data_IF_678000956721
#
_entry.id   IF_678000956721
#
_cell.length_a   1.000
_cell.length_b   1.000
_cell.length_c   1.000
_cell.angle_alpha   90.00
_cell.angle_beta   90.00
_cell.angle_gamma   90.00
#
_symmetry.space_group_name_H-M   'P 1'
#
loop_
_entity.id
_entity.type
_entity.pdbx_description
1 polymer ?
#
# COMPACT_ATOMS: atom_id res chain seq x y z
N UNK A 1 -26.34 5.33 3.13
CA UNK A 1 -25.49 5.20 2.03
C UNK A 1 -24.35 4.78 2.75
N UNK A 2 -23.36 3.30 2.68
CA UNK A 2 -22.24 3.32 3.56
C UNK A 2 -21.13 3.11 2.23
N UNK A 3 -20.49 4.47 2.87
CA UNK A 3 -18.92 4.72 2.35
C UNK A 3 -18.25 2.84 2.00
N UNK A 4 -17.83 2.71 1.06
CA UNK A 4 -17.16 1.46 0.26
C UNK A 4 -15.91 1.45 1.37
N UNK A 5 -15.41 0.46 1.61
CA UNK A 5 -14.15 0.22 2.41
C UNK A 5 -13.15 0.56 1.66
N UNK A 6 -12.81 1.69 1.51
CA UNK A 6 -10.80 1.51 1.14
C UNK A 6 -10.24 0.57 1.61
N UNK A 7 -9.61 -0.59 1.27
CA UNK A 7 -8.66 -1.38 1.71
C UNK A 7 -7.21 -0.74 1.60
N UNK A 8 -7.30 0.29 2.79
CA UNK A 8 -5.75 0.98 2.70
C UNK A 8 -4.88 -0.12 2.94
N UNK A 9 -3.84 -0.07 1.58
CA UNK A 9 -2.82 -1.05 1.68
C UNK A 9 -1.58 -0.66 2.33
N UNK A 10 -1.62 -1.24 4.30
CA UNK A 10 -1.44 -0.33 4.65
C UNK A 10 0.00 -1.71 4.67
N UNK A 11 1.21 -1.15 4.22
CA UNK A 11 2.77 -1.85 3.72
C UNK A 11 3.33 -1.20 5.36
N UNK A 12 4.30 -2.23 5.90
CA UNK A 12 4.72 -1.94 6.65
C UNK A 12 6.39 -2.27 6.61
N UNK A 13 6.74 -1.23 5.94
CA UNK A 13 8.09 -0.33 5.66
C UNK A 13 8.79 -0.92 6.36
N UNK A 14 9.94 -2.34 6.36
CA UNK A 14 11.14 -2.29 7.09
C UNK A 14 12.73 -1.51 6.77
N UNK A 15 13.51 -1.66 7.53
CA UNK A 15 14.50 -1.35 6.86
C UNK A 15 15.50 -1.81 7.27
N UNK A 16 16.43 -2.28 6.56
CA UNK A 16 17.62 -3.23 6.91
C UNK A 16 18.68 -2.93 6.51
N UNK A 17 19.48 -2.32 7.78
CA UNK A 17 20.66 -1.86 7.57
C UNK A 17 21.46 -2.33 7.22
N UNK A 18 22.15 -2.63 6.03
CA UNK A 18 23.49 -2.91 5.84
C UNK A 18 25.05 -2.57 6.02
N UNK A 19 25.27 -3.24 7.31
CA UNK A 19 27.09 -3.00 7.69
C UNK A 19 27.47 -3.31 6.88
N UNK A 20 28.23 -2.48 6.04
CA UNK A 20 29.20 -2.89 5.13
C UNK A 20 30.47 -1.48 5.92
N UNK A 21 31.21 -2.36 6.06
CA UNK A 21 32.82 -2.09 6.57
C UNK A 21 33.99 -0.48 6.17
N UNK A 22 34.00 -0.25 6.98
CA UNK A 22 35.76 0.31 6.58
C UNK A 22 35.89 0.56 5.15
N UNK A 23 36.68 1.75 4.86
CA UNK A 23 37.64 1.76 3.63
C UNK A 23 38.01 3.36 3.59
N UNK A 24 38.71 3.84 4.15
CA UNK A 24 40.11 4.69 4.17
C UNK A 24 39.88 5.72 3.23
N UNK A 25 40.30 6.83 3.65
CA UNK A 25 40.36 8.35 2.44
C UNK A 25 41.92 8.20 1.70
N UNK A 26 41.77 9.62 0.95
CA UNK A 26 42.48 10.29 0.33
C UNK A 26 42.26 11.34 -0.94
N UNK A 27 42.64 12.01 -1.22
CA UNK A 27 42.78 13.93 -0.62
C UNK A 27 42.39 14.58 -2.45
N UNK A 28 41.58 15.39 -2.12
CA UNK A 28 41.36 16.82 -2.64
C UNK A 28 41.85 17.36 -3.71
N UNK A 29 40.90 18.07 -4.84
CA UNK A 29 41.24 19.21 -5.51
C UNK A 29 39.96 20.12 -5.67
N UNK A 30 40.33 21.00 -5.47
CA UNK A 30 38.90 22.39 -5.51
C UNK A 30 39.12 23.04 -6.98
N UNK A 31 37.79 23.68 -7.46
CA UNK A 31 37.22 24.93 -7.55
C UNK A 31 35.89 24.70 -8.87
N UNK A 32 35.18 25.85 -8.64
CA UNK A 32 34.59 26.33 -8.06
C UNK A 32 32.89 26.58 -8.56
N UNK A 33 32.31 27.57 -7.21
CA UNK A 33 31.22 27.55 -7.64
C UNK A 33 30.14 28.42 -8.27
N UNK A 34 28.70 28.24 -8.85
CA UNK A 34 28.07 28.98 -8.22
C UNK A 34 26.99 29.06 -7.51
N UNK A 35 25.92 30.23 -7.47
CA UNK A 35 24.97 30.93 -6.61
C UNK A 35 23.48 30.37 -6.49
N UNK A 36 22.76 29.61 -5.89
CA UNK A 36 21.34 29.78 -5.46
C UNK A 36 21.21 29.57 -4.20
N UNK A 37 20.83 30.47 -3.65
CA UNK A 37 19.99 29.97 -2.17
C UNK A 37 19.15 28.68 -1.80
N UNK A 38 19.63 27.78 -1.46
CA UNK A 38 18.89 26.53 -0.49
C UNK A 38 19.50 26.52 0.51
N UNK A 39 18.30 26.76 1.67
CA UNK A 39 18.38 26.08 2.90
C UNK A 39 18.70 24.85 2.90
N UNK A 40 19.78 24.35 2.32
CA UNK A 40 20.11 23.36 2.85
C UNK A 40 20.06 22.64 4.19
N UNK A 41 19.17 22.15 4.79
CA UNK A 41 19.05 21.92 6.23
C UNK A 41 19.77 20.28 5.26
N UNK A 42 20.46 19.58 6.49
CA UNK A 42 21.42 18.39 6.60
C UNK A 42 19.92 17.52 6.48
N UNK A 43 19.90 15.97 5.56
CA UNK A 43 19.06 15.06 6.15
C UNK A 43 18.77 14.85 7.54
N UNK A 44 17.98 15.35 8.16
CA UNK A 44 17.84 14.75 9.46
C UNK A 44 16.68 13.24 9.73
N UNK A 45 18.12 12.18 10.25
CA UNK A 45 17.92 11.20 10.31
C UNK A 45 17.03 10.94 11.46
N UNK A 46 15.82 9.84 11.41
CA UNK A 46 14.84 9.53 12.13
C UNK A 46 13.62 10.51 11.94
N UNK A 47 13.17 11.12 10.85
CA UNK A 47 12.46 12.40 10.86
C UNK A 47 12.06 11.88 9.43
N UNK A 48 10.62 12.60 9.39
CA UNK A 48 10.12 12.75 7.93
C UNK A 48 9.96 14.45 7.28
N UNK A 49 10.90 14.34 5.97
CA UNK A 49 11.70 14.84 5.23
C UNK A 49 10.46 15.37 3.92
N UNK A 50 9.66 16.76 4.01
CA UNK A 50 8.99 17.12 2.66
C UNK A 50 9.74 16.77 1.36
N UNK A 51 9.31 16.18 0.37
CA UNK A 51 9.90 16.23 -1.36
C UNK A 51 8.76 16.65 -1.94
N UNK A 52 7.82 17.22 -1.98
CA UNK A 52 6.68 17.75 -2.22
C UNK A 52 4.99 17.96 -1.65
N UNK A 53 4.52 18.98 -1.82
CA UNK A 53 3.72 20.01 -1.16
C UNK A 53 3.12 20.72 -2.15
N UNK A 54 1.93 20.36 -2.12
CA UNK A 54 0.80 21.12 -3.46
C UNK A 54 0.68 22.57 -3.49
N UNK A 55 0.45 23.22 -4.48
CA UNK A 55 0.58 24.65 -3.99
C UNK A 55 -0.55 25.14 -3.40
N UNK A 56 -0.91 26.16 -3.16
CA UNK A 56 -1.52 26.73 -2.15
C UNK A 56 -3.09 27.23 -3.57
N UNK A 57 -3.79 25.83 -2.89
CA UNK A 57 -4.98 25.64 -3.61
C UNK A 57 -6.12 24.94 -2.85
N UNK A 58 -7.84 24.67 -3.26
CA UNK A 58 -8.73 24.45 -1.98
C UNK A 58 -8.18 23.08 -0.75
N UNK A 59 -8.87 23.36 -0.32
CA UNK A 59 -9.18 22.04 1.23
C UNK A 59 -9.45 21.28 0.15
N UNK A 60 -8.96 20.05 0.42
CA UNK A 60 -9.31 18.45 0.11
C UNK A 60 -8.44 17.72 -0.63
N UNK A 61 -6.95 18.79 -0.85
CA UNK A 61 -6.09 17.76 -1.17
C UNK A 61 -5.00 16.58 -0.98
N UNK A 62 -5.13 15.71 -1.25
CA UNK A 62 -4.14 14.08 -0.98
C UNK A 62 -3.57 13.67 -2.03
N UNK A 63 -2.15 12.95 -1.65
CA UNK A 63 -1.75 11.87 -2.64
C UNK A 63 -1.88 11.00 -2.16
N UNK A 64 -2.69 10.17 -2.67
CA UNK A 64 -3.30 8.63 -2.53
C UNK A 64 -2.84 7.47 -2.44
N UNK A 65 -1.51 7.20 -3.63
CA UNK A 65 -0.92 5.93 -3.37
C UNK A 65 0.44 6.17 -4.34
N UNK A 66 1.43 5.49 -4.02
CA UNK A 66 2.50 5.86 -4.59
C UNK A 66 3.76 4.64 -4.99
N UNK A 67 4.20 4.71 -5.90
CA UNK A 67 5.20 3.58 -6.29
C UNK A 67 6.30 4.10 -6.38
N UNK A 68 7.49 3.50 -5.81
CA UNK A 68 8.98 3.95 -5.67
C UNK A 68 9.75 2.59 -6.42
N UNK A 69 9.87 2.66 -7.85
CA UNK A 69 10.54 2.34 -9.06
C UNK A 69 12.20 2.25 -8.33
N UNK A 70 12.42 3.03 -7.97
CA UNK A 70 14.42 3.25 -7.79
C UNK A 70 14.20 4.52 -6.83
N UNK A 71 15.85 4.56 -6.89
CA UNK A 71 15.96 6.05 -5.88
C UNK A 71 16.27 7.27 -7.01
N UNK A 72 15.73 7.18 -8.31
CA UNK A 72 15.50 8.43 -9.44
C UNK A 72 14.69 8.32 -9.91
N UNK A 73 13.64 7.05 -10.05
CA UNK A 73 12.24 7.23 -10.35
C UNK A 73 11.10 6.51 -9.38
N UNK A 74 9.99 7.92 -9.65
CA UNK A 74 8.82 7.02 -8.60
C UNK A 74 7.83 7.46 -9.00
N UNK A 75 6.55 7.17 -8.71
CA UNK A 75 5.27 7.85 -8.99
C UNK A 75 4.25 7.93 -8.22
N UNK A 76 3.13 8.96 -8.37
CA UNK A 76 2.05 9.14 -7.18
C UNK A 76 0.90 9.51 -7.96
N UNK A 77 0.36 9.11 -7.43
CA UNK A 77 -1.32 9.84 -7.58
C UNK A 77 -1.81 10.64 -6.74
N UNK A 78 -2.61 11.75 -7.01
CA UNK A 78 -3.21 12.67 -6.33
C UNK A 78 -4.31 12.75 -6.33
N UNK A 79 -5.30 13.30 -5.53
CA UNK A 79 -6.83 14.22 -5.39
C UNK A 79 -6.45 15.44 -5.32
N UNK A 80 -6.25 16.12 -6.36
CA UNK A 80 -6.26 17.63 -6.31
C UNK A 80 -7.56 18.69 -6.79
N UNK A 81 -7.50 19.47 -5.93
CA UNK A 81 -9.41 20.33 -6.04
C UNK A 81 -8.88 21.49 -6.33
N UNK A 82 -9.52 21.96 -8.09
CA UNK A 82 -9.21 23.52 -8.54
C UNK A 82 -9.15 24.36 -7.98
N UNK A 83 -8.97 25.45 -7.92
CA UNK A 83 -9.54 26.94 -7.24
C UNK A 83 -11.06 27.27 -8.07
N UNK A 84 -12.41 26.96 -7.02
CA UNK A 84 -13.65 26.83 -8.09
C UNK A 84 -14.08 25.85 -8.67
N UNK A 85 -13.30 24.91 -8.65
CA UNK A 85 -13.93 23.80 -9.29
C UNK A 85 -14.52 22.68 -7.94
N UNK A 86 -16.04 21.94 -8.56
CA UNK A 86 -17.10 21.03 -7.58
C UNK A 86 -16.52 19.90 -7.46
N UNK A 87 -15.27 19.49 -7.77
CA UNK A 87 -14.74 18.14 -6.79
C UNK A 87 -13.03 17.50 -7.46
N UNK A 88 -12.72 16.96 -6.76
CA UNK A 88 -10.88 16.81 -6.78
C UNK A 88 -10.55 16.20 -8.46
N UNK A 89 -9.47 16.57 -9.26
CA UNK A 89 -9.36 15.59 -10.25
C UNK A 89 -8.05 14.72 -9.93
N UNK A 90 -7.93 13.69 -10.47
CA UNK A 90 -6.95 13.37 -10.33
C UNK A 90 -5.55 13.87 -11.04
N UNK A 91 -4.29 13.41 -10.54
CA UNK A 91 -3.63 14.41 -10.86
C UNK A 91 -1.94 12.86 -10.66
N UNK A 92 -1.28 12.47 -12.01
CA UNK A 92 -0.21 11.90 -11.55
C UNK A 92 0.87 12.94 -11.78
N UNK A 93 1.81 12.60 -10.73
CA UNK A 93 3.03 13.11 -10.33
C UNK A 93 4.08 12.05 -10.57
N UNK A 94 5.37 12.68 -10.99
CA UNK A 94 6.85 11.78 -11.44
C UNK A 94 7.64 12.79 -10.84
N UNK A 95 8.39 11.53 -10.39
CA UNK A 95 10.06 11.92 -9.72
C UNK A 95 11.08 11.26 -10.83
N UNK A 96 11.64 12.43 -10.80
CA UNK A 96 12.93 12.21 -11.66
C UNK A 96 14.25 11.78 -11.66
N UNK A 97 14.12 11.81 -10.35
CA UNK A 97 15.70 11.84 -9.78
C UNK A 97 16.20 13.14 -9.22
N UNK A 98 15.52 14.13 -9.56
CA UNK A 98 15.76 15.37 -8.65
C UNK A 98 14.32 16.05 -8.02
N UNK A 99 13.15 15.94 -8.86
CA UNK A 99 12.15 16.76 -8.28
C UNK A 99 10.87 15.74 -8.29
N UNK A 100 10.01 16.23 -7.81
CA UNK A 100 8.71 16.24 -8.31
C UNK A 100 7.95 16.41 -8.86
N UNK A 101 6.88 16.37 -10.15
CA UNK A 101 6.52 17.23 -10.99
C UNK A 101 5.21 16.66 -11.27
N UNK A 102 3.85 17.29 -11.49
CA UNK A 102 3.00 16.48 -12.35
C UNK A 102 3.17 16.33 -13.56
N UNK A 103 2.27 14.95 -13.64
CA UNK A 103 2.56 14.05 -15.36
C UNK A 103 1.25 14.01 -16.13
N UNK A 104 0.90 14.20 -17.03
CA UNK A 104 -0.35 14.48 -17.59
C UNK A 104 -0.39 12.92 -18.04
N UNK A 105 -1.14 12.25 -17.05
CA UNK A 105 -1.76 10.83 -17.87
C UNK A 105 -2.96 10.79 -18.18
N UNK A 106 -3.51 12.10 -18.87
CA UNK A 106 -4.45 11.71 -19.47
C UNK A 106 -4.31 12.01 -21.53
N UNK A 107 -3.35 12.80 -21.40
CA UNK A 107 -2.77 12.02 -22.75
C UNK A 107 -2.30 11.09 -23.23
N UNK A 108 -1.89 10.23 -22.28
CA UNK A 108 -1.03 9.05 -22.31
C UNK A 108 -2.03 7.86 -23.04
N UNK A 109 -3.08 8.14 -21.40
CA UNK A 109 -4.41 7.47 -21.70
C UNK A 109 -5.81 8.00 -22.81
N UNK A 110 -5.78 8.73 -23.22
CA UNK A 110 -6.94 9.52 -24.04
C UNK A 110 -7.74 8.28 -24.35
N UNK A 111 -7.30 7.59 -25.43
CA UNK A 111 -8.22 6.40 -25.69
C UNK A 111 -8.62 5.29 -24.69
N UNK A 112 -8.15 5.46 -23.71
CA UNK A 112 -8.69 3.95 -22.65
C UNK A 112 -9.67 5.01 -21.73
N UNK A 113 -9.54 6.50 -21.46
CA UNK A 113 -9.95 7.27 -20.45
C UNK A 113 -11.33 7.39 -21.23
N UNK A 114 -11.51 7.48 -22.55
CA UNK A 114 -12.68 8.33 -23.03
C UNK A 114 -12.82 9.62 -22.83
N UNK A 115 -13.80 9.91 -22.34
CA UNK A 115 -14.41 10.95 -21.45
C UNK A 115 -15.05 10.75 -20.03
N UNK A 116 -14.58 9.58 -19.54
CA UNK A 116 -14.50 9.18 -18.21
C UNK A 116 -13.34 9.82 -17.63
N UNK A 117 -13.24 9.52 -15.93
CA UNK A 117 -12.62 9.70 -15.07
C UNK A 117 -12.02 8.98 -14.02
N UNK A 118 -10.39 8.85 -14.21
CA UNK A 118 -10.03 7.95 -12.62
C UNK A 118 -10.50 7.79 -11.62
N UNK A 119 -10.83 6.80 -11.00
CA UNK A 119 -11.10 6.99 -9.51
C UNK A 119 -10.60 5.61 -8.96
N UNK A 120 -10.60 5.40 -7.65
CA UNK A 120 -9.45 4.33 -7.28
C UNK A 120 -8.34 3.88 -7.48
N UNK A 121 -7.57 4.60 -8.13
CA UNK A 121 -6.19 4.38 -8.64
C UNK A 121 -5.83 3.87 -7.77
N UNK A 122 -4.30 2.41 -8.00
CA UNK A 122 -3.49 1.68 -7.43
C UNK A 122 -2.07 1.94 -7.74
N UNK A 123 -0.88 2.22 -7.28
CA UNK A 123 -0.08 2.17 -8.07
C UNK A 123 1.16 1.28 -7.51
N UNK A 124 1.40 0.32 -8.14
CA UNK A 124 2.38 -0.90 -8.27
C UNK A 124 3.95 -0.71 -8.80
N UNK A 125 4.91 -0.89 -7.99
CA UNK A 125 6.39 -1.19 -9.04
C UNK A 125 7.37 -2.69 -8.81
N UNK A 126 7.48 -2.82 -9.54
CA UNK A 126 8.67 -4.20 -9.71
C UNK A 126 9.87 -4.18 -10.22
N UNK A 127 10.89 -4.59 -9.99
CA UNK A 127 11.97 -4.49 -11.09
C UNK A 127 12.01 -3.42 -11.76
N UNK A 128 12.18 -2.07 -11.54
CA UNK A 128 12.31 -0.95 -12.19
C UNK A 128 10.81 -0.79 -13.44
N UNK A 129 9.66 -1.28 -12.73
CA UNK A 129 8.34 -1.02 -13.94
C UNK A 129 7.56 -0.35 -12.97
N UNK A 130 6.62 0.48 -13.23
CA UNK A 130 5.97 0.84 -12.95
C UNK A 130 4.09 0.60 -13.32
N UNK A 131 3.28 0.35 -12.99
CA UNK A 131 2.14 -0.21 -12.88
C UNK A 131 0.94 0.27 -12.13
N UNK A 132 -0.03 1.01 -12.88
CA UNK A 132 -1.22 1.63 -12.44
C UNK A 132 -2.67 0.84 -12.43
N UNK A 133 -3.43 0.38 -12.19
CA UNK A 133 -4.39 -0.05 -11.77
C UNK A 133 -5.57 0.86 -11.03
N UNK A 134 -6.85 0.76 -11.90
CA UNK A 134 -7.73 1.97 -11.45
C UNK A 134 -9.09 1.48 -12.20
N UNK A 135 -10.41 2.55 -11.72
CA UNK A 135 -11.71 2.46 -12.32
C UNK A 135 -11.70 3.93 -13.03
N UNK A 136 -12.42 3.75 -14.47
CA UNK A 136 -12.94 5.30 -15.11
C UNK A 136 -14.59 4.85 -14.86
N UNK A 137 -14.71 6.11 -13.90
CA UNK A 137 -16.26 6.43 -14.02
C UNK A 137 -16.98 7.40 -15.46
N UNK A 138 -17.54 6.98 -15.67
CA UNK A 138 -18.57 7.51 -16.97
C UNK A 138 -19.29 8.61 -16.59
N UNK A 139 -19.69 8.37 -15.64
CA UNK A 139 -20.96 9.66 -15.17
C UNK A 139 -22.19 8.96 -14.63
N UNK A 140 -22.88 10.12 -14.30
CA UNK A 140 -24.10 9.21 -13.54
C UNK A 140 -24.23 7.86 -14.19
N UNK A 141 -25.37 6.79 -13.24
CA UNK A 141 -26.05 5.97 -14.22
C UNK A 141 -25.24 5.10 -14.66
N UNK A 142 -24.24 4.81 -15.14
CA UNK A 142 -22.75 3.84 -15.36
C UNK A 142 -22.29 3.36 -14.91
N UNK A 143 -21.53 1.93 -14.98
CA UNK A 143 -20.52 1.10 -14.29
C UNK A 143 -19.52 1.67 -14.62
N UNK A 144 -18.59 1.94 -13.56
CA UNK A 144 -17.50 1.99 -13.90
C UNK A 144 -16.50 0.68 -14.26
N UNK A 145 -15.64 0.95 -15.39
CA UNK A 145 -14.40 0.07 -15.79
C UNK A 145 -13.55 -0.09 -15.26
N UNK A 146 -12.48 -1.24 -14.61
CA UNK A 146 -11.24 -1.61 -14.75
C UNK A 146 -10.68 -0.88 -15.51
N UNK A 147 -9.38 -0.35 -15.54
CA UNK A 147 -8.05 0.32 -16.45
C UNK A 147 -7.14 -0.59 -15.90
N UNK A 148 -6.13 -0.80 -16.64
CA UNK A 148 -4.56 -1.21 -16.41
C UNK A 148 -3.71 -0.52 -17.15
N UNK A 149 -2.12 0.14 -16.53
CA UNK A 149 -1.52 1.10 -17.61
C UNK A 149 -0.45 0.78 -17.07
N UNK A 150 0.31 0.38 -18.05
CA UNK A 150 2.41 0.46 -17.69
C UNK A 150 3.17 1.59 -18.13
N UNK A 151 3.97 1.38 -17.38
CA UNK A 151 5.01 2.75 -18.02
C UNK A 151 5.92 1.59 -18.68
N UNK A 152 6.43 2.35 -20.14
CA UNK A 152 6.93 1.91 -20.85
C UNK A 152 8.47 2.21 -20.99
N UNK A 153 8.64 3.46 -20.00
CA UNK A 153 10.14 3.88 -19.89
C UNK A 153 9.94 5.41 -20.50
N UNK A 154 9.20 5.42 -21.55
CA UNK A 154 8.62 7.35 -22.10
C UNK A 154 7.04 7.88 -21.58
N UNK A 155 6.54 6.35 -21.77
CA UNK A 155 4.69 7.07 -21.29
C UNK A 155 4.15 5.73 -20.71
N UNK A 156 2.65 5.87 -20.65
CA UNK A 156 2.03 5.35 -19.72
C UNK A 156 1.18 4.56 -20.78
N UNK A 157 1.25 3.41 -21.05
CA UNK A 157 0.74 2.25 -21.58
C UNK A 157 -1.00 1.86 -21.67
N UNK A 158 -2.14 2.05 -21.57
CA UNK A 158 -2.93 1.29 -21.73
C UNK A 158 -2.61 -0.25 -21.58
N UNK A 159 -3.15 -0.78 -20.67
CA UNK A 159 -3.33 -2.16 -21.30
C UNK A 159 -5.14 -2.94 -20.70
N UNK A 160 -4.90 -3.82 -21.90
CA UNK A 160 -5.84 -4.56 -21.80
C UNK A 160 -6.51 -5.98 -20.47
N UNK A 161 -7.62 -5.26 -19.94
CA UNK A 161 -7.78 -6.49 -19.08
C UNK A 161 -8.79 -7.37 -19.17
N UNK A 162 -9.08 -8.79 -18.33
CA UNK A 162 -9.71 -9.66 -19.00
C UNK A 162 -11.22 -9.66 -18.32
N UNK A 163 -12.22 -9.79 -18.56
CA UNK A 163 -13.68 -9.11 -19.09
C UNK A 163 -13.99 -9.33 -17.18
N UNK A 164 -13.08 -10.38 -16.71
CA UNK A 164 -13.75 -10.69 -15.14
C UNK A 164 -12.43 -10.21 -13.92
N UNK A 165 -11.77 -9.38 -14.51
CA UNK A 165 -10.72 -9.50 -13.66
C UNK A 165 -11.62 -8.18 -12.87
N UNK A 166 -12.06 -8.54 -11.62
CA UNK A 166 -11.95 -7.51 -10.34
C UNK A 166 -10.83 -6.81 -9.73
N UNK A 167 -9.96 -7.28 -10.12
CA UNK A 167 -8.50 -7.27 -9.51
C UNK A 167 -8.56 -6.14 -7.72
N UNK A 168 -8.54 -7.45 -7.31
CA UNK A 168 -8.34 -7.09 -5.63
C UNK A 168 -7.27 -6.97 -4.93
N UNK A 169 -5.86 -7.84 -5.83
CA UNK A 169 -4.76 -7.20 -5.10
C UNK A 169 -3.80 -7.87 -6.45
N UNK A 170 -2.37 -7.01 -6.50
CA UNK A 170 -1.52 -7.14 -7.66
C UNK A 170 -0.32 -7.31 -6.94
N UNK A 171 0.92 -8.10 -7.49
CA UNK A 171 1.90 -7.98 -7.31
C UNK A 171 2.82 -7.47 -8.84
N UNK A 172 3.83 -6.68 -8.78
CA UNK A 172 4.37 -6.81 -9.93
C UNK A 172 5.75 -7.01 -9.65
N UNK A 173 5.88 -8.10 -10.52
CA UNK A 173 7.27 -8.77 -10.31
C UNK A 173 8.55 -8.01 -11.45
N UNK A 174 7.94 -7.62 -12.81
CA UNK A 174 8.46 -6.65 -14.38
C UNK A 174 7.96 -6.56 -15.11
N UNK A 175 8.35 -6.02 -16.05
CA UNK A 175 7.23 -5.29 -17.08
C UNK A 175 6.50 -6.35 -17.69
N UNK A 176 6.61 -7.69 -17.52
CA UNK A 176 6.07 -9.05 -18.19
C UNK A 176 6.12 -10.11 -17.41
N UNK A 177 5.70 -9.74 -16.02
CA UNK A 177 5.78 -10.73 -15.33
C UNK A 177 4.95 -10.17 -13.69
N UNK A 178 3.54 -10.14 -14.43
CA UNK A 178 2.30 -9.62 -13.21
C UNK A 178 1.71 -10.31 -12.99
N UNK A 179 1.50 -10.55 -11.65
CA UNK A 179 -0.33 -11.06 -10.89
C UNK A 179 -1.13 -10.64 -10.54
N UNK A 180 -2.16 -10.55 -10.97
CA UNK A 180 -3.32 -10.11 -10.18
C UNK A 180 -4.46 -10.92 -10.02
N UNK A 181 -5.09 -10.70 -8.73
CA UNK A 181 -6.01 -11.33 -7.95
C UNK A 181 -7.60 -11.01 -8.34
N UNK A 182 -8.60 -12.16 -8.82
CA UNK A 182 -9.51 -12.24 -9.16
C UNK A 182 -10.59 -11.85 -7.94
N UNK A 183 -11.84 -12.29 -7.98
CA UNK A 183 -12.78 -12.19 -7.10
C UNK A 183 -12.49 -13.53 -6.51
N UNK A 184 -12.33 -13.28 -4.89
CA UNK A 184 -11.49 -14.60 -4.05
C UNK A 184 -12.94 -15.52 -4.30
N UNK A 185 -14.09 -16.08 -4.35
CA UNK A 185 -15.07 -16.69 -5.07
C UNK A 185 -14.41 -17.14 -5.52
N UNK A 186 -13.95 -16.84 -7.15
CA UNK A 186 -13.78 -17.65 -8.09
C UNK A 186 -12.26 -18.40 -8.28
N UNK A 187 -11.23 -17.92 -6.87
CA UNK A 187 -10.36 -18.47 -6.63
C UNK A 187 -9.50 -18.32 -7.97
N UNK A 188 -9.22 -17.14 -8.56
CA UNK A 188 -8.52 -16.98 -10.30
C UNK A 188 -7.74 -16.12 -9.60
N UNK A 189 -6.24 -16.59 -10.09
CA UNK A 189 -5.30 -15.64 -10.73
C UNK A 189 -5.02 -15.06 -11.47
N UNK A 190 -4.98 -14.14 -11.93
CA UNK A 190 -5.00 -13.59 -13.57
C UNK A 190 -2.92 -13.27 -13.90
N UNK A 191 -1.72 -13.86 -14.57
CA UNK A 191 -0.79 -13.22 -14.84
C UNK A 191 -0.79 -12.89 -16.43
N UNK A 192 -0.03 -11.60 -16.28
CA UNK A 192 0.53 -10.94 -17.28
C UNK A 192 1.82 -11.81 -17.84
N UNK A 193 2.19 -11.63 -18.95
CA UNK A 193 3.57 -12.24 -19.58
C UNK A 193 3.99 -11.32 -20.32
N UNK A 194 3.92 -9.86 -20.91
CA UNK A 194 4.10 -9.08 -21.46
C UNK A 194 3.56 -9.07 -22.90
N UNK A 195 2.45 -9.83 -23.06
CA UNK A 195 1.11 -9.61 -24.11
C UNK A 195 0.13 -9.66 -24.09
N UNK A 196 -0.11 -11.22 -22.74
CA UNK A 196 -1.66 -11.41 -22.62
C UNK A 196 -2.05 -11.64 -20.99
N UNK A 197 -2.96 -12.18 -20.55
CA UNK A 197 -3.23 -12.29 -19.33
C UNK A 197 -3.79 -13.68 -19.50
N UNK A 198 -3.21 -14.41 -18.76
CA UNK A 198 -3.53 -16.19 -18.61
C UNK A 198 -4.11 -15.86 -17.09
N UNK A 199 -5.42 -16.99 -16.82
CA UNK A 199 -5.83 -17.41 -15.78
C UNK A 199 -5.47 -18.38 -15.40
N UNK A 200 -4.59 -18.78 -13.78
CA UNK A 200 -4.90 -19.71 -13.27
C UNK A 200 -5.76 -19.70 -11.78
N UNK A 201 -5.87 -20.98 -11.70
CA UNK A 201 -6.71 -21.69 -10.67
C UNK A 201 -5.90 -21.44 -8.94
N UNK A 202 -6.59 -20.91 -8.11
CA UNK A 202 -5.98 -20.59 -6.88
C UNK A 202 -6.63 -22.00 -6.10
N UNK A 203 -5.77 -22.03 -4.83
CA UNK A 203 -6.19 -23.54 -4.32
C UNK A 203 -7.30 -22.94 -3.22
N UNK A 204 -7.20 -21.61 -2.78
CA UNK A 204 -7.58 -20.41 -1.41
C UNK A 204 -8.47 -19.85 -2.38
N UNK A 205 -9.48 -18.92 -1.57
CA UNK A 205 -9.74 -17.15 -1.81
C UNK A 205 -9.46 -16.41 -1.62
N UNK A 206 -8.19 -16.08 -2.55
CA UNK A 206 -6.92 -14.91 -1.93
C UNK A 206 -7.49 -13.72 -1.72
N UNK A 207 -7.12 -13.00 -0.55
CA UNK A 207 -7.64 -11.49 -0.39
C UNK A 207 -6.04 -10.59 -0.69
N UNK A 208 -5.10 -11.41 -0.57
CA UNK A 208 -3.63 -11.12 -0.47
C UNK A 208 -2.92 -11.82 -1.41
N UNK A 209 -2.05 -10.75 -2.40
CA UNK A 209 -1.04 -11.44 -3.36
C UNK A 209 0.35 -10.95 -3.41
N UNK A 210 1.38 -10.96 -3.23
CA UNK A 210 2.88 -10.32 -2.81
C UNK A 210 4.03 -11.74 -3.38
N UNK A 211 4.88 -10.83 -3.63
CA UNK A 211 5.95 -11.41 -4.29
C UNK A 211 7.37 -11.06 -3.63
N UNK A 212 8.54 -11.52 -3.27
CA UNK A 212 10.04 -11.43 -3.40
C UNK A 212 10.06 -10.02 -4.07
N UNK A 213 11.31 -9.32 -3.76
CA UNK A 213 11.43 -7.77 -4.52
C UNK A 213 13.05 -8.52 -5.15
N UNK A 214 13.71 -9.71 -5.14
CA UNK A 214 14.47 -10.22 -6.37
C UNK A 214 13.75 -11.14 -7.36
N UNK A 215 12.09 -11.13 -7.36
CA UNK A 215 11.65 -11.77 -8.61
C UNK A 215 11.98 -13.40 -7.81
N UNK A 216 10.48 -13.90 -8.36
CA UNK A 216 10.49 -15.85 -8.45
C UNK A 216 9.91 -16.18 -6.97
N UNK A 217 9.58 -15.91 -5.91
CA UNK A 217 8.54 -16.15 -4.49
C UNK A 217 7.35 -15.28 -4.63
N UNK A 218 6.29 -16.01 -5.26
CA UNK A 218 5.06 -15.57 -5.31
C UNK A 218 4.05 -16.38 -4.58
N UNK A 219 3.44 -15.26 -3.57
CA UNK A 219 2.61 -16.01 -2.54
C UNK A 219 1.50 -15.23 -2.66
N UNK A 220 0.25 -15.91 -2.16
CA UNK A 220 -1.01 -15.15 -1.80
C UNK A 220 -1.01 -15.88 -0.63
N UNK A 221 -2.16 -15.31 -0.09
CA UNK A 221 -2.48 -15.28 1.25
C UNK A 221 -4.20 -15.06 1.18
N UNK A 222 -5.22 -15.73 2.03
CA UNK A 222 -6.39 -15.51 2.34
C UNK A 222 -7.14 -16.58 3.05
N UNK A 223 -8.32 -17.27 2.03
CA UNK A 223 -9.15 -18.42 3.11
C UNK A 223 -9.37 -19.44 2.56
N UNK A 224 -9.44 -20.71 3.13
CA UNK A 224 -10.23 -21.72 2.89
C UNK A 224 -11.29 -21.92 3.52
N UNK A 225 -12.25 -22.43 2.89
CA UNK A 225 -13.76 -22.73 3.57
C UNK A 225 -13.27 -23.87 4.30
N UNK A 226 -13.63 -24.19 6.32
CA UNK A 226 -13.52 -25.20 6.46
C UNK A 226 -13.94 -26.23 6.82
N UNK A 227 -13.61 -27.31 6.42
CA UNK A 227 -14.46 -28.40 5.78
C UNK A 227 -14.66 -29.53 7.63
N UNK A 228 -14.13 -28.70 9.01
CA UNK A 228 -14.51 -29.34 10.25
C UNK A 228 -15.72 -28.43 10.32
N UNK A 229 -16.29 -27.22 9.79
CA UNK A 229 -17.14 -26.28 9.85
C UNK A 229 -18.32 -27.07 9.83
N UNK A 230 -18.74 -27.81 9.07
CA UNK A 230 -19.85 -28.38 9.40
C UNK A 230 -21.10 -28.90 9.93
N UNK A 231 -21.09 -28.73 10.82
CA UNK A 231 -22.30 -28.33 12.02
C UNK A 231 -22.63 -26.96 12.43
N UNK A 232 -22.82 -26.59 11.05
CA UNK A 232 -23.93 -25.38 11.29
C UNK A 232 -25.10 -25.56 12.11
N UNK A 233 -25.69 -25.56 13.26
CA UNK A 233 -26.70 -25.55 13.79
C UNK A 233 -27.76 -24.53 13.15
N UNK A 234 -28.45 -25.23 12.39
CA UNK A 234 -29.68 -25.09 11.82
C UNK A 234 -30.69 -23.96 12.12
N UNK A 235 -30.58 -24.25 13.53
CA UNK A 235 -31.43 -23.59 14.30
C UNK A 235 -32.03 -22.58 14.59
N UNK A 236 -30.85 -20.99 14.08
CA UNK A 236 -31.47 -19.88 14.22
C UNK A 236 -31.31 -19.06 12.75
N UNK A 237 -31.96 -19.03 11.90
CA UNK A 237 -32.16 -18.82 10.42
C UNK A 237 -31.95 -17.07 10.56
N UNK A 238 -31.91 -16.86 11.70
CA UNK A 238 -32.12 -15.05 11.57
C UNK A 238 -30.61 -14.13 11.83
N UNK A 239 -29.59 -15.76 12.95
CA UNK A 239 -28.03 -15.06 12.57
C UNK A 239 -27.29 -16.71 12.42
N UNK A 240 -27.16 -16.84 11.38
CA UNK A 240 -26.51 -17.70 10.65
C UNK A 240 -24.89 -17.87 11.32
N UNK A 241 -24.37 -18.63 11.73
CA UNK A 241 -22.97 -18.32 12.54
C UNK A 241 -22.30 -18.55 11.69
N UNK A 242 -21.02 -17.30 11.33
CA UNK A 242 -20.12 -17.17 9.98
C UNK A 242 -19.40 -18.86 9.89
N UNK A 243 -18.95 -19.17 8.91
CA UNK A 243 -18.63 -20.21 8.24
C UNK A 243 -17.10 -20.00 8.79
N UNK A 244 -16.53 -20.47 9.62
CA UNK A 244 -15.15 -20.58 9.90
C UNK A 244 -14.39 -20.27 8.83
N UNK A 245 -13.95 -19.40 8.50
CA UNK A 245 -12.48 -19.53 6.98
C UNK A 245 -11.56 -19.90 8.23
N UNK A 246 -10.62 -20.65 7.40
CA UNK A 246 -9.10 -21.03 7.42
C UNK A 246 -8.04 -20.08 6.94
N UNK A 247 -7.32 -19.91 8.22
CA UNK A 247 -6.12 -18.98 6.78
C UNK A 247 -5.56 -19.90 6.33
N UNK A 248 -4.92 -19.11 5.27
CA UNK A 248 -4.26 -20.30 3.84
C UNK A 248 -3.12 -19.59 3.55
N UNK A 249 -2.05 -19.71 2.92
CA UNK A 249 -1.28 -19.53 1.73
C UNK A 249 -1.23 -20.31 0.54
N UNK A 250 -0.49 -19.94 -0.17
CA UNK A 250 0.31 -20.98 -1.15
C UNK A 250 0.89 -20.24 -1.78
N UNK A 251 2.03 -21.08 -2.48
CA UNK A 251 3.18 -20.51 -3.56
C UNK A 251 3.13 -21.07 -5.04
N UNK A 252 3.61 -19.70 -5.48
CA UNK A 252 3.84 -20.24 -6.96
C UNK A 252 4.96 -21.09 -7.30
N UNK A 253 5.27 -22.29 -7.29
CA UNK A 253 6.24 -22.95 -8.20
C UNK A 253 6.37 -22.98 -9.35
N UNK A 254 6.39 -21.59 -10.26
CA UNK A 254 6.62 -21.69 -11.75
C UNK A 254 5.70 -22.33 -12.58
N UNK A 255 4.77 -23.26 -12.19
CA UNK A 255 3.37 -23.93 -12.99
C UNK A 255 2.56 -23.88 -12.41
N UNK A 256 2.11 -23.91 -11.22
CA UNK A 256 0.90 -23.82 -10.42
C UNK A 256 0.91 -23.66 -8.93
N UNK A 257 -0.08 -23.10 -8.24
CA UNK A 257 -0.37 -22.37 -7.21
C UNK A 257 -0.31 -23.82 -6.62
N UNK A 258 0.40 -23.90 -4.90
CA UNK A 258 0.42 -25.07 -4.22
C UNK A 258 0.28 -24.19 -2.92
N UNK A 259 -0.66 -25.03 -2.13
CA UNK A 259 -1.39 -24.49 -1.15
C UNK A 259 -0.09 -24.68 0.33
N UNK A 260 0.27 -23.58 0.51
CA UNK A 260 1.62 -23.80 2.12
C UNK A 260 0.65 -24.28 3.19
N UNK A 261 0.97 -25.60 3.74
CA UNK A 261 0.53 -25.30 5.57
C UNK A 261 0.66 -24.29 6.37
N UNK A 262 -0.31 -23.87 6.67
CA UNK A 262 -0.28 -22.40 7.82
C UNK A 262 -0.36 -23.55 9.09
N UNK A 263 0.39 -23.34 10.30
CA UNK A 263 0.21 -23.72 11.23
C UNK A 263 -0.77 -24.12 11.79
N UNK A 264 -2.13 -25.30 11.77
CA UNK A 264 -3.30 -25.54 12.64
C UNK A 264 -2.86 -24.64 14.00
N UNK A 265 -3.66 -23.52 14.37
CA UNK A 265 -3.58 -22.74 15.69
C UNK A 265 -4.48 -23.78 16.41
N UNK A 266 -3.79 -24.70 17.22
CA UNK A 266 -4.24 -25.68 17.82
C UNK A 266 -5.24 -24.67 19.02
N UNK A 267 -6.37 -24.70 18.70
CA UNK A 267 -7.16 -24.15 20.02
C UNK A 267 -7.46 -24.87 21.34
N UNK A 268 -6.74 -24.54 22.06
CA UNK A 268 -6.61 -25.55 23.68
C UNK A 268 -8.32 -25.13 24.20
N UNK A 269 -8.90 -24.26 23.86
CA UNK A 269 -10.26 -24.29 23.79
C UNK A 269 -11.26 -24.47 23.19
N UNK A 270 -11.60 -25.95 23.08
CA UNK A 270 -12.79 -26.15 22.61
C UNK A 270 -14.38 -25.36 22.51
N UNK A 271 -13.85 -23.89 22.90
CA UNK A 271 -15.47 -23.00 22.23
C UNK A 271 -14.77 -21.95 21.90
N UNK A 272 -13.83 -22.06 20.86
CA UNK A 272 -13.23 -20.62 19.83
C UNK A 272 -12.52 -19.54 20.41
N UNK A 273 -10.76 -20.40 20.08
CA UNK A 273 -9.68 -19.41 20.01
C UNK A 273 -9.00 -19.29 18.87
N UNK A 274 -8.89 -19.12 17.46
CA UNK A 274 -7.95 -18.90 16.41
C UNK A 274 -8.02 -17.74 15.55
N UNK A 275 -6.88 -17.48 14.95
CA UNK A 275 -6.96 -16.32 13.50
C UNK A 275 -8.21 -16.58 12.62
N UNK A 276 -9.74 -16.25 12.68
CA UNK A 276 -10.31 -16.89 12.45
C UNK A 276 -11.05 -15.45 11.31
N UNK A 277 -10.66 -14.47 10.68
CA UNK A 277 -10.54 -13.31 10.04
C UNK A 277 -9.72 -13.40 8.74
N UNK A 278 -10.91 -12.60 7.99
CA UNK A 278 -10.18 -12.88 6.96
C UNK A 278 -8.54 -12.11 6.57
N UNK A 279 -7.46 -12.80 5.98
CA UNK A 279 -6.24 -11.99 6.20
C UNK A 279 -6.17 -10.42 5.53
N UNK A 280 -6.29 -9.69 6.51
CA UNK A 280 -6.02 -7.92 5.98
C UNK A 280 -4.73 -7.67 5.25
N UNK A 281 -3.89 -8.35 5.52
CA UNK A 281 -2.55 -7.37 5.34
C UNK A 281 -1.56 -8.85 4.74
N UNK A 282 -0.59 -8.70 3.88
CA UNK A 282 0.23 -9.42 3.77
C UNK A 282 1.53 -8.72 3.39
N UNK A 283 2.63 -8.65 4.14
CA UNK A 283 4.00 -8.30 4.69
C UNK A 283 5.13 -9.07 4.15
N UNK A 284 5.21 -9.05 2.88
CA UNK A 284 7.35 -9.65 2.32
C UNK A 284 7.87 -8.56 3.11
N UNK A 285 9.67 -9.26 3.39
CA UNK A 285 10.44 -8.83 3.69
C UNK A 285 11.65 -9.43 2.81
N UNK A 286 11.24 -10.48 2.26
CA UNK A 286 12.21 -11.56 1.72
C UNK A 286 11.59 -12.79 1.61
N UNK A 287 11.94 -13.67 0.67
CA UNK A 287 11.80 -15.10 0.52
C UNK A 287 11.50 -15.89 1.94
N UNK A 288 12.49 -15.72 2.96
CA UNK A 288 12.53 -16.54 4.33
C UNK A 288 12.08 -15.73 5.14
N UNK A 289 11.16 -14.03 4.98
CA UNK A 289 10.24 -13.26 5.88
C UNK A 289 9.20 -13.02 5.33
N UNK A 290 8.41 -13.58 4.98
CA UNK A 290 6.49 -13.08 5.40
C UNK A 290 5.79 -13.34 6.21
N UNK A 291 5.29 -12.03 6.74
CA UNK A 291 4.10 -11.91 7.40
C UNK A 291 2.57 -11.79 7.21
N UNK A 292 1.84 -12.42 7.55
CA UNK A 292 0.55 -12.54 7.69
C UNK A 292 -0.39 -11.82 8.58
N UNK A 293 -0.78 -10.85 8.85
CA UNK A 293 -2.10 -10.30 9.57
C UNK A 293 -3.23 -10.00 9.53
N UNK A 294 -3.93 -10.30 10.84
CA UNK A 294 -5.25 -10.25 11.13
C UNK A 294 -5.84 -9.99 12.46
N UNK A 295 -7.26 -10.10 12.10
CA UNK A 295 -7.53 -9.73 13.54
C UNK A 295 -8.23 -11.11 14.73
N UNK A 296 -7.93 -11.21 15.56
CA UNK A 296 -8.52 -12.25 16.41
C UNK A 296 -9.63 -11.49 17.13
N UNK A 297 -11.19 -12.44 16.41
CA UNK A 297 -12.23 -11.90 17.73
C UNK A 297 -12.27 -12.78 18.84
N UNK A 298 -12.87 -11.85 19.93
CA UNK A 298 -12.97 -11.82 21.06
C UNK A 298 -13.83 -12.79 21.28
N UNK A 299 -14.25 -13.62 22.69
CA UNK A 299 -15.57 -14.65 22.81
C UNK A 299 -16.68 -13.32 22.98
N UNK A 300 -17.85 -13.57 21.47
CA UNK A 300 -19.31 -12.73 21.31
C UNK A 300 -20.31 -12.63 22.66
N UNK A 301 -20.21 -11.63 23.16
CA UNK A 301 -21.04 -11.42 24.46
C UNK A 301 -22.01 -11.03 24.39
N UNK A 302 -22.73 -10.81 23.36
CA UNK A 302 -24.60 -10.92 22.78
C UNK A 302 -24.76 -9.32 22.43
N UNK A 303 -23.71 -8.58 22.67
CA UNK A 303 -24.04 -6.88 22.68
C UNK A 303 -23.49 -6.31 21.17
N UNK A 304 -24.25 -5.24 20.69
CA UNK A 304 -24.31 -4.94 18.80
C UNK A 304 -22.88 -4.07 19.18
N UNK A 305 -21.90 -3.64 20.32
CA UNK A 305 -21.64 -2.22 20.32
C UNK A 305 -20.09 -2.42 20.64
N UNK A 306 -19.66 -3.73 21.07
CA UNK A 306 -18.48 -3.49 21.27
C UNK A 306 -17.75 -5.01 21.63
N UNK A 307 -17.29 -5.50 20.48
CA UNK A 307 -16.85 -6.89 20.81
C UNK A 307 -15.48 -6.86 21.60
N UNK A 308 -15.66 -6.96 23.09
CA UNK A 308 -14.17 -7.01 23.64
C UNK A 308 -13.38 -7.76 23.38
N UNK A 309 -12.15 -7.40 23.00
CA UNK A 309 -10.77 -8.27 23.38
C UNK A 309 -10.52 -8.52 21.60
N UNK A 310 -10.84 -7.83 20.29
CA UNK A 310 -10.09 -7.48 18.87
C UNK A 310 -8.59 -7.74 19.45
N UNK A 311 -7.80 -9.17 19.40
CA UNK A 311 -6.76 -9.08 19.49
C UNK A 311 -5.74 -9.31 17.81
N UNK A 312 -4.92 -8.26 17.55
CA UNK A 312 -3.68 -8.05 16.00
C UNK A 312 -3.65 -9.99 16.32
N UNK A 313 -3.25 -10.66 15.43
CA UNK A 313 -2.75 -11.85 14.90
C UNK A 313 -1.36 -11.56 14.23
N UNK A 314 -0.38 -12.34 14.29
CA UNK A 314 0.24 -12.29 12.85
C UNK A 314 1.09 -13.71 12.79
N UNK A 315 0.88 -14.45 12.27
CA UNK A 315 1.76 -15.14 11.35
C UNK A 315 2.93 -15.13 10.75
N UNK A 316 3.97 -15.82 10.60
CA UNK A 316 5.64 -15.53 10.44
C UNK A 316 5.88 -16.42 9.63
N UNK A 317 6.38 -16.73 7.92
CA UNK A 317 6.92 -17.52 7.14
C UNK A 317 8.51 -17.42 7.74
N UNK A 318 9.34 -18.40 8.02
CA UNK A 318 10.70 -17.80 8.10
C UNK A 318 11.63 -18.56 7.52
N UNK A 319 11.21 -18.91 6.49
CA UNK A 319 12.04 -19.47 4.96
C UNK A 319 11.69 -21.14 4.78
N UNK A 320 10.71 -21.67 6.18
CA UNK A 320 10.89 -23.25 6.01
C UNK A 320 9.55 -23.19 6.73
N UNK A 321 9.08 -22.46 7.46
CA UNK A 321 7.45 -22.80 7.71
C UNK A 321 7.05 -21.76 8.10
N UNK A 322 5.36 -21.52 8.50
CA UNK A 322 4.97 -20.83 9.13
C UNK A 322 4.17 -21.03 10.95
N UNK A 323 4.14 -20.03 11.39
CA UNK A 323 4.34 -20.14 12.42
C UNK A 323 4.18 -18.47 13.61
N UNK A 324 3.24 -19.23 14.28
CA UNK A 324 2.46 -17.62 15.51
C UNK A 324 3.70 -17.14 15.73
N UNK A 325 3.19 -15.41 15.63
CA UNK A 325 4.08 -15.03 16.22
C UNK A 325 3.70 -13.77 17.18
N UNK A 326 4.48 -13.88 18.22
CA UNK A 326 4.19 -12.62 19.39
C UNK A 326 4.55 -11.36 19.12
N UNK A 327 5.68 -11.10 18.29
CA UNK A 327 5.99 -9.97 17.78
C UNK A 327 5.89 -9.72 16.39
N UNK A 328 5.65 -8.26 15.94
CA UNK A 328 5.38 -8.15 14.76
C UNK A 328 6.31 -7.52 13.98
N UNK A 329 6.38 -7.15 12.20
CA UNK A 329 8.15 -7.52 11.63
C UNK A 329 8.36 -5.90 12.23
N UNK A 330 9.98 -5.58 11.86
CA UNK A 330 9.84 -4.08 11.84
C UNK A 330 10.01 -3.60 10.84
N UNK A 331 9.21 -2.01 10.90
CA UNK A 331 9.21 -1.11 10.17
C UNK A 331 8.38 0.10 10.55
N UNK A 332 8.01 0.91 9.47
CA UNK A 332 7.57 2.14 9.80
C UNK A 332 5.60 1.43 9.92
N UNK A 333 5.59 2.02 11.28
CA UNK A 333 4.06 1.44 11.95
C UNK A 333 2.79 2.86 11.78
N UNK A 334 3.42 4.12 11.38
CA UNK A 334 2.77 4.85 11.57
C UNK A 334 3.33 5.91 11.29
N UNK A 335 2.91 7.51 10.75
CA UNK A 335 3.05 8.82 10.76
C UNK A 335 4.77 9.36 12.21
N UNK A 336 4.09 8.50 12.79
CA UNK A 336 5.08 8.82 14.44
C UNK A 336 5.45 7.88 14.97
N UNK A 337 5.57 6.57 14.13
CA UNK A 337 6.36 5.46 15.38
C UNK A 337 6.99 4.53 14.08
N UNK A 338 8.28 3.77 14.37
CA UNK A 338 9.00 2.66 13.74
C UNK A 338 9.55 1.95 14.91
N UNK A 339 9.54 0.37 14.31
CA UNK A 339 9.72 -0.60 14.60
C UNK A 339 11.16 -0.69 14.42
N UNK A 340 11.97 -0.95 15.47
CA UNK A 340 13.01 -1.77 14.79
C UNK A 340 13.19 -3.13 14.39
N UNK A 341 14.46 -4.02 14.18
CA UNK A 341 14.67 -5.27 14.39
C UNK A 341 14.51 -5.92 15.52
N UNK A 342 15.39 -5.05 16.70
CA UNK A 342 15.13 -5.49 18.21
C UNK A 342 13.93 -5.49 18.14
N UNK A 343 12.49 -4.91 17.92
CA UNK A 343 11.36 -5.09 18.50
C UNK A 343 10.95 -3.58 18.97
N UNK A 344 11.60 -2.54 19.02
CA UNK A 344 11.78 -1.36 20.25
C UNK A 344 11.02 -0.83 19.36
N UNK A 345 10.10 0.17 19.64
CA UNK A 345 9.41 1.15 18.92
C UNK A 345 10.12 2.27 19.26
N UNK A 346 10.46 3.26 18.51
CA UNK A 346 10.79 4.46 18.22
C UNK A 346 9.77 5.44 17.65
N UNK A 347 10.22 7.05 18.29
CA UNK A 347 9.26 7.86 17.47
C UNK A 347 9.84 8.18 16.37
N UNK A 348 9.32 8.71 15.25
CA UNK A 348 9.47 9.41 13.74
C UNK A 348 9.34 10.79 13.87
N UNK A 349 10.18 11.55 13.98
CA UNK A 349 9.98 13.17 14.08
C UNK A 349 8.93 13.36 12.67
N UNK A 350 8.29 14.69 13.31
CA UNK A 350 7.27 15.62 12.12
C UNK A 350 7.98 16.06 11.41
N UNK A 351 7.65 16.30 9.88
CA UNK A 351 8.31 17.25 9.35
C UNK A 351 8.12 18.65 9.58
N UNK A 352 8.78 19.74 9.40
CA UNK A 352 8.17 21.26 9.29
C UNK A 352 6.80 21.68 9.27
N UNK A 353 6.50 22.16 9.54
CA UNK A 353 4.75 22.77 9.03
C UNK A 353 4.51 23.11 7.71
N UNK A 354 3.88 22.93 6.94
CA UNK A 354 3.63 23.85 6.05
C UNK A 354 3.17 24.89 6.08
N UNK A 355 2.90 26.19 5.35
CA UNK A 355 2.30 27.10 5.19
C UNK A 355 0.72 26.79 4.75
N UNK A 356 -0.02 27.82 6.00
CA UNK A 356 -1.74 27.62 5.15
C UNK A 356 -2.18 28.66 4.11
N UNK A 357 -3.11 29.05 3.80
CA UNK A 357 -3.67 30.18 3.02
C UNK A 357 -2.71 31.65 2.69
N UNK A 358 -2.00 31.71 3.87
CA UNK A 358 -1.80 33.07 4.01
C UNK A 358 -0.27 33.25 3.59
N UNK A 359 0.61 31.76 2.97
CA UNK A 359 1.77 31.43 2.61
C UNK A 359 2.69 31.80 3.68
N UNK A 360 2.75 31.82 4.56
CA UNK A 360 3.50 31.75 5.84
C UNK A 360 2.57 30.65 6.61
N UNK A 361 4.21 29.95 7.52
CA UNK A 361 3.47 29.72 8.86
C UNK A 361 2.80 30.36 9.76
N UNK A 362 1.52 30.50 10.32
CA UNK A 362 1.33 30.90 11.46
C UNK A 362 0.93 30.49 12.70
N UNK A 363 0.73 31.09 13.94
CA UNK A 363 0.14 29.95 15.50
C UNK A 363 -0.98 29.28 14.58
N UNK A 364 -2.07 29.74 14.04
CA UNK A 364 -2.88 28.52 13.74
C UNK A 364 -2.31 27.54 13.12
N UNK A 365 -1.94 27.78 11.84
CA UNK A 365 -1.36 26.71 10.47
C UNK A 365 -0.20 25.46 11.86
N UNK A 366 0.48 25.68 12.93
CA UNK A 366 1.33 24.80 13.85
C UNK A 366 0.21 24.30 14.13
N UNK A 367 -1.09 24.44 14.14
CA UNK A 367 -2.33 23.19 14.93
C UNK A 367 -2.82 22.04 14.09
N UNK A 368 -1.96 22.41 12.61
CA UNK A 368 -2.25 21.33 11.79
C UNK A 368 -1.81 19.81 11.68
N UNK A 369 -2.41 19.38 11.33
CA UNK A 369 -2.43 17.23 11.51
C UNK A 369 -2.07 16.72 10.01
N UNK A 370 -0.86 15.77 10.41
CA UNK A 370 -0.36 15.06 8.89
C UNK A 370 -0.80 13.87 8.90
N UNK A 371 -1.20 13.23 8.14
CA UNK A 371 -1.41 11.78 8.24
C UNK A 371 -0.93 11.56 6.74
N UNK A 372 -0.21 10.27 7.03
CA UNK A 372 0.04 9.08 6.01
C UNK A 372 -1.32 8.39 5.68
N UNK A 373 -1.36 8.34 3.98
CA UNK A 373 -2.56 7.16 3.07
C UNK A 373 -1.82 6.08 2.48
N UNK A 374 -0.43 6.12 2.53
CA UNK A 374 0.14 5.39 1.69
C UNK A 374 1.99 5.39 2.19
N UNK A 375 2.42 3.92 2.32
CA UNK A 375 4.29 4.61 2.33
C UNK A 375 4.56 2.89 1.63
N UNK A 376 5.72 3.95 0.70
CA UNK A 376 6.58 2.44 -0.18
C UNK A 376 7.68 2.74 0.40
N UNK A 377 8.76 1.61 0.44
CA UNK A 377 10.14 1.38 0.28
C UNK A 377 10.74 2.09 -0.64
N UNK A 378 11.51 2.13 -0.93
CA UNK A 378 12.59 2.68 -2.18
C UNK A 378 13.28 1.68 -2.12
N UNK A 379 13.65 1.29 -2.98
CA UNK A 379 14.50 -0.33 -4.10
C UNK A 379 15.83 0.17 -3.72
N UNK A 380 16.06 -0.82 -2.84
CA UNK A 380 17.81 -0.81 -3.00
C UNK A 380 18.06 -0.08 -1.58
N UNK A 381 17.46 0.96 -1.31
CA UNK A 381 17.65 1.61 0.32
C UNK A 381 16.91 1.03 1.91
N UNK A 382 17.44 2.01 2.59
CA UNK A 382 16.95 1.94 3.77
C UNK A 382 15.88 3.03 4.19
N UNK A 383 15.42 3.56 2.65
CA UNK A 383 14.90 4.80 3.22
C UNK A 383 13.02 4.58 2.71
N UNK A 384 12.28 5.21 3.16
CA UNK A 384 10.97 4.96 2.65
C UNK A 384 10.33 6.10 2.53
N UNK A 385 9.44 6.33 1.38
CA UNK A 385 8.54 7.81 0.63
C UNK A 385 7.28 7.21 1.52
N UNK A 386 6.41 8.11 2.30
CA UNK A 386 4.94 8.70 2.72
C UNK A 386 4.59 9.18 1.93
N UNK A 387 2.96 9.48 1.35
CA UNK A 387 1.96 10.27 1.13
C UNK A 387 0.50 10.45 1.76
N UNK A 388 0.06 11.60 1.52
CA UNK A 388 -0.70 12.06 2.36
C UNK A 388 -1.13 13.48 1.90
N UNK A 389 -1.47 13.76 3.64
CA UNK A 389 -2.07 14.78 3.52
C UNK A 389 -1.30 16.12 4.90
N UNK A 390 -1.22 17.63 4.70
CA UNK A 390 -0.90 18.07 5.84
C UNK A 390 -2.00 19.19 5.78
N UNK A 391 -3.43 19.11 6.73
CA UNK A 391 -4.41 19.81 6.76
C UNK A 391 -4.46 20.23 8.20
N UNK A 392 -5.42 21.30 7.98
CA UNK A 392 -6.06 22.26 9.71
C UNK A 392 -7.82 21.94 9.10
N UNK A 393 -8.30 21.51 9.79
CA UNK A 393 -9.48 21.38 9.91
C UNK A 393 -10.75 22.40 10.33
N UNK A 394 -10.31 23.51 10.50
CA UNK A 394 -10.82 24.79 11.28
C UNK A 394 -11.77 25.34 10.67
N UNK A 395 -13.05 25.87 11.14
CA UNK A 395 -13.73 26.29 10.51
C UNK A 395 -13.18 27.55 10.19
N UNK A 396 -13.56 28.09 9.21
CA UNK A 396 -13.27 29.74 9.06
C UNK A 396 -12.17 30.02 7.82
N UNK A 397 -12.04 31.00 7.13
CA UNK A 397 -10.99 31.13 6.47
C UNK A 397 -9.32 30.95 6.42
N UNK A 398 -8.96 30.22 7.77
CA UNK A 398 -7.55 29.11 7.57
C UNK A 398 -7.44 27.77 7.61
N UNK A 399 -8.93 27.06 6.95
CA UNK A 399 -8.73 26.12 6.44
C UNK A 399 -8.04 25.58 5.18
N UNK A 400 -7.17 24.46 5.16
CA UNK A 400 -6.20 24.11 4.15
C UNK A 400 -6.08 22.65 4.55
N UNK A 401 -6.18 21.92 3.09
CA UNK A 401 -5.36 20.72 3.06
C UNK A 401 -4.34 20.70 1.67
N UNK A 402 -3.05 20.10 1.88
CA UNK A 402 -2.17 19.95 1.06
C UNK A 402 -1.85 18.53 0.74
N UNK A 403 -1.91 18.13 -0.12
CA UNK A 403 -1.32 17.07 -0.30
C UNK A 403 0.41 16.95 -0.72
N UNK A 404 0.79 15.99 -0.19
CA UNK A 404 2.42 15.75 0.74
C UNK A 404 2.85 14.35 0.76
N UNK A 405 3.95 14.76 -0.26
CA UNK A 405 5.13 13.49 -0.01
C UNK A 405 6.17 13.68 0.68
N UNK A 406 6.64 12.73 1.62
CA UNK A 406 7.46 13.13 2.66
C UNK A 406 8.24 11.85 2.20
N UNK A 407 9.67 11.83 2.77
CA UNK A 407 10.71 11.08 2.70
C UNK A 407 11.17 10.59 4.21
N UNK A 408 11.53 9.62 4.26
CA UNK A 408 12.26 9.12 5.63
C UNK A 408 13.28 8.05 5.93
N UNK A 409 14.27 9.00 5.98
CA UNK A 409 15.69 8.23 6.21
C UNK A 409 15.73 7.78 7.83
N UNK A 410 16.35 6.61 7.78
CA UNK A 410 16.76 5.99 9.36
C UNK A 410 17.47 6.58 10.21
#
# INVERSE_FOLDING_TARGET
>A
MPIPRVTSRVALVAVVALLAGCGTEGPNSADPAPSSSRTGEAPVHGAWAYEYVSDIDPVGNQVLDIAAVSQREAWAIAALHEAGGSGARMQMLRYDGSRWQRYDLSSDLRDALGSGTLSSPTLHSGAGSAWLFARVDHGPGTYSTPIAARFDGTRWLAVALPEESDMAGVAVLGPSDIWALGKPKKRTAWHWDGREWTATRLPLEAQAITTETAGGDLRVAGNVPDPGADKADESDPDHPKPRPLRLAAARWDGRRWREERMPDVETADAKFPGCRTQVQTLVVRGADDVWAMGIEYGPYTGTRYTPPGDRPCALHWDGKRWSKSRALPAGILDAKRVRGENGKVSRIARPPFVTGITGKVTEVDRKQVFRLAEIAPVPGTDEAWGVGTAELGASGDANFSRAVIVRYRP
#
